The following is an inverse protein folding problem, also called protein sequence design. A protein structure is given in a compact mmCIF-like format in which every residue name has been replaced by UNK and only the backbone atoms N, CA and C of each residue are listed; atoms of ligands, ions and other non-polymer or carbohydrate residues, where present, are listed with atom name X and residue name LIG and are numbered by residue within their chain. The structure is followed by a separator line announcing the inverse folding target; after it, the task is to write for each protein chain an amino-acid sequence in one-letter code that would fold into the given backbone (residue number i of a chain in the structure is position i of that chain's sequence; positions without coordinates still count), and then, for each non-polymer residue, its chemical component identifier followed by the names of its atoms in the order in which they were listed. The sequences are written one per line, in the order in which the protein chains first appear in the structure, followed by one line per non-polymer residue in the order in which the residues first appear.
data_IF_199988402160
#
_entry.id   IF_199988402160
#
_cell.length_a   1.000
_cell.length_b   1.000
_cell.length_c   1.000
_cell.angle_alpha   90.00
_cell.angle_beta   90.00
_cell.angle_gamma   90.00
#
_symmetry.space_group_name_H-M   'P 1'
#
loop_
_entity.id
_entity.type
_entity.pdbx_description
1 polymer ?
#
# COMPACT_ATOMS: atom_id res chain seq x y z
N UNK A 1 18.03 9.41 9.61
CA UNK A 1 17.91 8.94 8.65
C UNK A 1 17.16 9.59 7.68
N UNK A 2 17.54 10.10 6.36
CA UNK A 2 17.15 11.14 5.77
C UNK A 2 16.06 10.09 4.09
N UNK A 3 15.16 10.67 3.92
CA UNK A 3 14.48 10.05 2.50
C UNK A 3 14.86 10.16 1.33
N UNK A 4 16.26 11.43 1.16
CA UNK A 4 16.53 11.92 -0.23
C UNK A 4 17.35 10.74 -1.07
N UNK A 5 18.28 10.61 -0.24
CA UNK A 5 19.11 9.66 -0.94
C UNK A 5 18.30 8.68 -1.70
N UNK A 6 17.60 8.00 -0.39
CA UNK A 6 16.50 6.93 -1.05
C UNK A 6 15.56 7.58 -2.23
N UNK A 7 14.97 8.14 -2.12
CA UNK A 7 14.35 9.18 -3.71
C UNK A 7 14.83 8.78 -4.77
N UNK A 8 16.07 8.83 -5.15
CA UNK A 8 16.99 9.24 -6.43
C UNK A 8 17.24 7.75 -6.75
N UNK A 9 17.68 6.71 -5.74
CA UNK A 9 17.07 5.47 -5.84
C UNK A 9 15.88 4.64 -6.40
N UNK A 10 15.16 5.52 -5.75
CA UNK A 10 13.34 4.70 -6.18
C UNK A 10 13.19 5.61 -7.48
N UNK A 11 13.25 6.67 -7.69
CA UNK A 11 13.26 7.47 -9.39
C UNK A 11 13.96 6.72 -9.97
N UNK A 12 15.38 6.02 -9.63
CA UNK A 12 15.82 5.15 -11.00
C UNK A 12 15.64 3.96 -11.01
N UNK A 13 15.32 3.20 -10.05
CA UNK A 13 13.93 2.43 -10.07
C UNK A 13 12.79 2.19 -10.96
N UNK A 14 12.33 3.50 -11.04
CA UNK A 14 10.99 3.72 -11.24
C UNK A 14 10.83 3.90 -12.54
N UNK A 15 12.21 4.46 -13.37
CA UNK A 15 12.72 3.88 -14.74
C UNK A 15 12.28 3.06 -15.61
N UNK A 16 13.18 1.69 -14.68
CA UNK A 16 13.05 0.07 -15.51
C UNK A 16 11.87 -0.62 -15.64
N UNK A 17 10.53 -0.35 -15.05
CA UNK A 17 9.60 -1.25 -15.62
C UNK A 17 8.99 -0.24 -17.19
N UNK A 18 8.72 -1.16 -17.89
CA UNK A 18 8.16 -0.96 -19.07
C UNK A 18 6.76 0.52 -19.03
N UNK A 19 6.66 1.26 -20.20
CA UNK A 19 5.79 1.95 -19.87
C UNK A 19 4.36 1.06 -19.77
N UNK A 20 3.13 1.36 -19.03
CA UNK A 20 1.72 0.77 -19.38
C UNK A 20 1.10 2.38 -19.52
N UNK A 21 0.81 2.56 -20.70
CA UNK A 21 0.01 3.49 -20.79
C UNK A 21 -1.25 3.75 -20.48
N UNK A 22 -2.02 4.50 -19.48
CA UNK A 22 -3.12 4.67 -18.82
C UNK A 22 -4.24 5.56 -19.90
N UNK A 23 -4.83 4.55 -20.27
CA UNK A 23 -6.21 4.93 -21.25
C UNK A 23 -7.17 5.77 -20.49
N UNK A 24 -7.61 5.98 -19.54
CA UNK A 24 -8.63 6.85 -18.51
C UNK A 24 -9.82 5.99 -18.76
N UNK A 25 -9.49 4.01 -18.37
CA UNK A 25 -10.91 3.85 -18.12
C UNK A 25 -11.45 3.58 -16.91
N UNK A 26 -10.89 4.92 -15.98
CA UNK A 26 -11.18 4.48 -14.78
C UNK A 26 -11.60 3.51 -13.92
N UNK A 27 -11.76 2.04 -14.34
CA UNK A 27 -12.49 0.94 -13.56
C UNK A 27 -11.49 0.19 -13.46
N UNK A 28 -9.47 0.05 -13.42
CA UNK A 28 -9.04 -0.32 -13.27
C UNK A 28 -8.46 -0.21 -12.03
N UNK A 29 -8.36 1.19 -10.98
CA UNK A 29 -7.86 2.39 -10.54
C UNK A 29 -7.97 2.13 -9.19
N UNK A 30 -7.35 1.01 -8.33
CA UNK A 30 -7.49 0.50 -7.19
C UNK A 30 -6.10 1.87 -5.99
N UNK A 31 -6.77 2.24 -4.83
CA UNK A 31 -5.95 3.05 -3.90
C UNK A 31 -4.67 2.06 -4.12
N UNK A 32 -3.25 2.18 -4.22
CA UNK A 32 -2.44 1.24 -4.30
C UNK A 32 -1.70 1.04 -3.05
N UNK A 33 -1.39 -0.16 -2.79
CA UNK A 33 -0.38 -0.56 -1.56
C UNK A 33 0.76 0.15 -1.77
N UNK A 34 1.35 0.75 -1.22
CA UNK A 34 2.85 1.34 -1.35
C UNK A 34 3.54 0.96 -0.01
N UNK A 35 5.22 1.40 -0.29
CA UNK A 35 5.83 1.12 1.13
C UNK A 35 5.92 2.66 1.41
N UNK A 36 7.00 2.73 2.48
CA UNK A 36 7.11 4.32 3.41
C UNK A 36 7.78 5.35 2.36
N UNK A 37 8.34 5.27 1.31
CA UNK A 37 9.53 6.19 0.67
C UNK A 37 8.37 6.30 -0.27
N UNK A 38 7.62 5.37 -1.06
CA UNK A 38 6.43 5.69 -2.07
C UNK A 38 5.62 6.53 -1.67
N UNK A 39 4.95 6.58 -0.33
CA UNK A 39 4.06 7.25 -0.06
C UNK A 39 4.37 8.99 0.38
N UNK A 40 5.80 8.58 1.03
CA UNK A 40 7.15 10.05 0.75
C UNK A 40 6.36 10.79 -0.87
N UNK A 41 7.16 9.88 -1.62
CA UNK A 41 7.08 10.50 -3.15
C UNK A 41 5.98 11.20 -3.81
N UNK A 42 4.67 10.05 -3.44
CA UNK A 42 3.33 10.32 -3.37
C UNK A 42 3.25 11.80 -3.24
N UNK A 43 2.96 11.88 -1.92
CA UNK A 43 2.75 13.29 -1.00
C UNK A 43 3.90 14.60 -1.34
N UNK A 44 5.06 14.41 -1.42
CA UNK A 44 6.12 15.58 -2.33
C UNK A 44 5.37 15.58 -3.45
N UNK A 45 5.35 15.17 -4.22
CA UNK A 45 4.83 15.18 -5.59
C UNK A 45 3.20 16.05 -6.08
N UNK A 46 2.35 15.74 -4.88
CA UNK A 46 0.86 16.65 -4.16
C UNK A 46 1.54 18.31 -4.03
N UNK A 47 2.54 18.12 -3.18
CA UNK A 47 3.08 19.46 -2.08
C UNK A 47 3.56 20.46 -3.51
N UNK A 48 4.09 19.63 -4.50
CA UNK A 48 5.27 20.85 -5.45
C UNK A 48 4.66 21.04 -6.67
N UNK A 49 3.56 20.40 -6.81
CA UNK A 49 2.22 20.43 -7.65
C UNK A 49 0.78 20.67 -7.80
N UNK A 50 0.61 21.11 -6.39
CA UNK A 50 -0.60 21.11 -6.00
C UNK A 50 -0.73 22.16 -4.48
N UNK A 51 -1.70 23.10 -5.22
CA UNK A 51 -1.91 23.70 -3.94
C UNK A 51 -2.50 23.47 -2.61
N UNK A 52 -2.15 23.78 -1.34
CA UNK A 52 -2.62 23.39 0.24
C UNK A 52 -4.20 22.71 0.05
N UNK A 53 -5.21 23.91 -0.49
CA UNK A 53 -6.69 23.25 -1.10
C UNK A 53 -6.80 22.02 -1.58
N UNK A 54 -5.97 22.21 -2.54
CA UNK A 54 -6.05 20.65 -3.65
C UNK A 54 -5.21 19.60 -3.23
N UNK A 55 -4.33 19.94 -2.18
CA UNK A 55 -3.66 18.87 -1.64
C UNK A 55 -4.57 18.07 -0.53
N UNK A 56 -5.23 18.93 0.21
CA UNK A 56 -5.93 18.78 1.24
C UNK A 56 -7.75 17.99 0.92
N UNK A 57 -8.08 18.52 -0.39
CA UNK A 57 -9.22 18.24 -1.30
C UNK A 57 -8.81 16.68 -1.41
N UNK A 58 -7.83 16.09 -2.51
CA UNK A 58 -7.17 14.88 -2.43
C UNK A 58 -6.73 13.95 -1.46
N UNK A 59 -5.72 14.25 -0.53
CA UNK A 59 -5.70 13.41 0.85
C UNK A 59 -7.23 13.07 1.14
N UNK A 60 -7.91 14.03 2.15
CA UNK A 60 -9.11 14.18 2.97
C UNK A 60 -10.11 13.55 2.26
N UNK A 61 -10.21 13.08 0.93
CA UNK A 61 -11.33 12.15 -0.04
C UNK A 61 -11.81 11.12 0.56
N UNK A 62 -12.80 11.04 0.54
CA UNK A 62 -13.44 10.35 1.29
C UNK A 62 -13.20 8.78 0.53
N UNK A 63 -12.62 7.59 1.36
CA UNK A 63 -12.24 6.04 0.49
C UNK A 63 -13.77 5.69 0.27
N UNK A 64 -13.54 5.14 -1.25
CA UNK A 64 -15.01 4.71 -1.84
C UNK A 64 -14.64 3.21 -2.30
N UNK A 65 -15.14 2.01 -2.01
CA UNK A 65 -15.09 1.11 -2.12
C UNK A 65 -14.83 0.70 -3.62
N UNK A 66 -13.79 -0.46 -4.30
CA UNK A 66 -13.74 -0.67 -5.41
C UNK A 66 -14.88 -1.56 -6.16
N UNK A 67 -15.89 -1.38 -6.79
CA UNK A 67 -16.92 -2.37 -7.07
C UNK A 67 -16.62 -3.51 -7.66
N UNK A 68 -15.19 -3.67 -8.43
CA UNK A 68 -14.53 -4.60 -9.25
C UNK A 68 -13.58 -5.56 -8.38
N UNK A 69 -13.17 -4.86 -7.45
CA UNK A 69 -11.66 -5.25 -6.55
C UNK A 69 -12.44 -5.24 -4.64
N UNK A 70 -12.74 -6.71 -4.79
CA UNK A 70 -12.92 -6.88 -3.48
C UNK A 70 -11.79 -6.45 -2.47
N UNK A 71 -12.07 -6.20 -1.43
CA UNK A 71 -11.16 -5.36 -0.52
C UNK A 71 -10.71 -4.41 -0.44
N UNK A 72 -10.61 -3.69 -1.93
CA UNK A 72 -10.33 -2.45 -2.49
C UNK A 72 -10.76 -1.85 -2.59
N UNK A 73 -10.06 -0.13 -2.21
CA UNK A 73 -10.42 1.26 -2.88
C UNK A 73 -10.22 1.65 -4.18
N UNK A 74 -11.24 2.83 -4.22
CA UNK A 74 -10.51 3.68 -5.63
C UNK A 74 -9.73 4.29 -5.33
N UNK A 75 -8.86 4.52 -6.16
CA UNK A 75 -7.53 5.92 -5.70
C UNK A 75 -7.97 6.83 -5.79
N UNK A 76 -7.77 7.65 -4.78
CA UNK A 76 -7.92 9.31 -4.66
C UNK A 76 -6.79 9.92 -5.51
N UNK A 77 -5.94 9.20 -6.01
CA UNK A 77 -5.38 10.37 -7.14
C UNK A 77 -6.05 9.95 -8.64
N UNK A 78 -7.15 9.47 -8.55
CA UNK A 78 -7.82 9.37 -9.75
C UNK A 78 -8.61 10.78 -10.10
N UNK A 79 -8.23 11.41 -11.49
CA UNK A 79 -9.11 12.43 -11.90
C UNK A 79 -10.48 12.04 -12.37
N UNK A 80 -11.29 13.17 -11.58
CA UNK A 80 -13.23 12.30 -12.17
C UNK A 80 -13.22 13.10 -13.38
N UNK A 81 -13.01 13.91 -13.81
CA UNK A 81 -13.18 14.53 -15.44
C UNK A 81 -12.32 13.67 -16.62
N UNK A 82 -10.96 13.44 -16.43
CA UNK A 82 -10.38 12.20 -17.40
C UNK A 82 -9.76 10.94 -16.87
N UNK A 83 -10.33 10.64 -15.96
CA UNK A 83 -9.87 9.16 -15.29
C UNK A 83 -8.95 8.76 -15.49
N UNK A 84 -7.45 9.63 -15.25
CA UNK A 84 -6.58 9.68 -15.52
C UNK A 84 -5.72 9.65 -13.68
N UNK A 85 -4.67 9.18 -13.42
CA UNK A 85 -3.63 9.08 -12.29
C UNK A 85 -3.47 10.71 -12.57
N UNK A 86 -3.81 11.56 -11.38
CA UNK A 86 -3.15 12.95 -11.45
C UNK A 86 -1.73 12.86 -10.87
N UNK A 87 -1.37 11.84 -10.07
CA UNK A 87 0.37 11.56 -9.55
C UNK A 87 1.06 11.03 -10.22
N UNK A 88 0.32 10.64 -11.79
CA UNK A 88 1.44 9.13 -12.73
C UNK A 88 2.72 9.33 -12.63
N UNK A 89 3.33 10.59 -12.70
CA UNK A 89 4.36 10.93 -12.80
C UNK A 89 5.30 9.90 -11.29
N UNK A 90 4.72 10.19 -10.17
CA UNK A 90 5.09 9.46 -8.96
C UNK A 90 3.73 8.48 -8.12
N UNK A 91 3.55 7.80 -9.50
CA UNK A 91 2.84 6.90 -9.11
C UNK A 91 3.66 5.66 -7.87
N UNK A 92 3.16 4.87 -7.84
CA UNK A 92 4.04 3.77 -6.88
C UNK A 92 4.34 2.37 -7.78
N UNK A 93 5.46 1.92 -7.43
CA UNK A 93 5.59 0.33 -8.32
C UNK A 93 4.39 -0.64 -8.33
N UNK A 94 3.65 -0.63 -7.69
CA UNK A 94 2.60 -1.89 -8.10
C UNK A 94 1.73 -1.30 -9.29
N UNK A 95 1.45 0.35 -9.19
CA UNK A 95 1.07 0.69 -10.53
C UNK A 95 1.78 0.97 -11.94
N UNK A 96 3.04 0.78 -11.82
CA UNK A 96 3.87 0.21 -12.63
C UNK A 96 3.73 -0.73 -13.24
N UNK A 97 4.06 -1.95 -12.38
CA UNK A 97 3.33 -3.19 -12.83
C UNK A 97 2.36 -3.66 -13.18
N UNK A 98 1.42 -3.10 -12.64
CA UNK A 98 -0.15 -3.10 -12.97
C UNK A 98 -0.34 -3.24 -14.41
N UNK A 99 -1.00 -4.36 -15.24
CA UNK A 99 -1.32 -4.41 -16.58
C UNK A 99 0.15 -5.26 -17.52
N UNK A 100 0.88 -5.41 -16.71
CA UNK A 100 2.08 -6.23 -17.56
C UNK A 100 1.75 -7.64 -17.30
N UNK A 101 1.72 -8.20 -18.85
CA UNK A 101 1.36 -9.61 -19.24
C UNK A 101 2.28 -10.44 -17.82
N UNK A 102 3.11 -10.15 -17.18
CA UNK A 102 3.92 -11.48 -15.90
C UNK A 102 3.05 -11.09 -14.97
N UNK A 103 2.18 -10.27 -14.81
CA UNK A 103 1.12 -10.16 -13.32
C UNK A 103 0.36 -11.46 -13.56
N UNK A 104 -0.36 -12.23 -14.93
CA UNK A 104 -1.40 -13.57 -15.26
C UNK A 104 -0.36 -14.28 -15.23
N UNK A 105 1.11 -14.63 -15.31
CA UNK A 105 2.18 -15.56 -15.11
C UNK A 105 2.46 -15.84 -13.86
N UNK A 106 2.01 -14.71 -13.07
CA UNK A 106 1.89 -15.16 -11.44
C UNK A 106 0.95 -15.39 -10.94
N UNK A 107 0.30 -15.65 -11.68
CA UNK A 107 -1.71 -16.34 -10.97
C UNK A 107 -1.89 -14.92 -9.94
N UNK A 108 -1.76 -14.13 -9.96
CA UNK A 108 -1.62 -12.86 -9.34
C UNK A 108 -3.92 -12.84 -8.60
N UNK A 109 -4.52 -13.30 -9.24
CA UNK A 109 -5.44 -13.17 -9.95
C UNK A 109 -6.72 -12.35 -9.26
N UNK A 110 -7.29 -11.57 -9.97
CA UNK A 110 -8.41 -10.47 -9.91
C UNK A 110 -7.78 -9.35 -10.34
N UNK A 111 -7.24 -9.06 -10.99
CA UNK A 111 -6.73 -7.83 -11.72
C UNK A 111 -7.36 -7.56 -12.82
N UNK A 112 -8.32 -6.80 -12.52
CA UNK A 112 -9.15 -6.03 -14.22
C UNK A 112 -8.24 -4.71 -14.86
N UNK A 113 -7.68 -5.34 -15.87
CA UNK A 113 -6.84 -4.80 -16.76
C UNK A 113 -7.74 -3.28 -17.34
N UNK A 114 -6.66 -2.30 -17.58
CA UNK A 114 -7.28 -1.19 -18.39
C UNK A 114 -8.45 -1.69 -19.68
N UNK A 115 -9.55 -1.42 -19.07
CA UNK A 115 -10.51 -1.54 -20.55
C UNK A 115 -10.11 -1.55 -22.01
N UNK A 116 -9.56 -0.27 -21.78
CA UNK A 116 -9.09 0.36 -23.49
C UNK A 116 -7.97 0.13 -23.74
N UNK A 117 -6.97 -0.60 -23.04
CA UNK A 117 -5.61 -1.26 -23.32
C UNK A 117 -5.43 -2.56 -24.27
N UNK A 118 -4.49 -1.96 -25.11
CA UNK A 118 -3.97 -3.43 -25.75
C UNK A 118 -2.81 -4.30 -24.91
N UNK A 119 -3.57 -4.94 -24.15
CA UNK A 119 -2.53 -6.05 -23.73
C UNK A 119 -1.58 -6.68 -24.34
N UNK A 120 -2.00 -7.07 -25.72
CA UNK A 120 -0.97 -7.91 -26.22
C UNK A 120 0.43 -7.12 -27.17
N UNK A 121 0.10 -5.57 -27.08
CA UNK A 121 0.83 -5.03 -27.39
C UNK A 121 2.24 -4.45 -26.19
N UNK A 122 1.37 -4.97 -25.23
CA UNK A 122 2.35 -4.17 -23.90
C UNK A 122 4.11 -5.15 -23.54
N UNK A 123 4.99 -4.82 -23.53
CA UNK A 123 6.31 -5.16 -23.59
C UNK A 123 6.27 -6.56 -22.42
N UNK A 124 6.71 -7.85 -22.83
CA UNK A 124 6.67 -8.77 -21.83
C UNK A 124 8.17 -8.58 -20.65
N UNK A 125 7.91 -9.04 -19.86
CA UNK A 125 8.83 -8.98 -18.81
C UNK A 125 8.95 -10.36 -18.22
N UNK A 126 10.09 -10.94 -17.24
CA UNK A 126 10.63 -12.60 -17.27
C UNK A 126 9.81 -12.00 -15.65
N UNK A 127 9.11 -12.68 -15.13
CA UNK A 127 9.51 -13.13 -13.45
C UNK A 127 10.27 -12.77 -13.05
N UNK A 128 11.75 -13.05 -13.21
CA UNK A 128 12.57 -12.67 -12.36
C UNK A 128 13.00 -11.24 -12.58
N UNK A 129 13.23 -10.42 -13.22
CA UNK A 129 12.83 -9.21 -13.23
C UNK A 129 11.83 -8.68 -12.73
N UNK A 130 10.47 -9.18 -12.46
CA UNK A 130 9.34 -8.16 -11.55
C UNK A 130 10.29 -8.39 -9.97
N UNK A 131 10.86 -10.13 -9.75
CA UNK A 131 11.41 -9.82 -8.64
C UNK A 131 12.09 -9.08 -8.10
N UNK A 132 13.40 -8.80 -8.86
CA UNK A 132 14.45 -8.34 -8.64
C UNK A 132 14.13 -6.81 -8.36
N UNK A 133 13.26 -6.32 -9.24
CA UNK A 133 12.47 -4.71 -9.26
C UNK A 133 11.57 -4.61 -7.84
N UNK A 134 11.03 -5.80 -7.26
CA UNK A 134 10.55 -5.64 -6.35
C UNK A 134 11.30 -6.25 -4.91
N UNK A 135 12.51 -6.80 -5.07
CA UNK A 135 13.38 -6.76 -3.97
C UNK A 135 14.57 -5.59 -3.86
N UNK A 136 14.76 -4.80 -5.09
CA UNK A 136 15.56 -3.64 -4.54
C UNK A 136 14.34 -2.67 -4.03
N UNK A 137 13.31 -2.63 -4.39
CA UNK A 137 12.28 -1.26 -3.77
C UNK A 137 12.03 -1.97 -1.97
N UNK A 138 12.12 -3.12 -1.74
CA UNK A 138 12.39 -3.24 -0.45
C UNK A 138 13.68 -3.13 0.42
N UNK A 139 14.79 -3.57 -0.26
CA UNK A 139 15.89 -3.15 0.39
C UNK A 139 16.08 -1.17 0.48
N UNK A 140 15.67 -1.08 -0.08
CA UNK A 140 15.93 0.82 -0.21
C UNK A 140 15.09 1.01 1.08
N UNK A 141 13.93 0.26 1.40
CA UNK A 141 12.83 0.55 1.71
C UNK A 141 13.92 0.28 3.83
N UNK A 142 14.70 -1.22 3.40
CA UNK A 142 15.03 -1.91 4.91
C UNK A 142 15.35 -1.18 6.22
N UNK A 143 16.00 0.51 5.46
CA UNK A 143 16.51 0.84 6.81
C UNK A 143 15.85 1.62 7.28
N UNK A 144 14.33 2.16 7.31
CA UNK A 144 13.54 2.90 8.00
C UNK A 144 12.54 2.42 8.36
N UNK A 145 12.00 1.01 8.05
CA UNK A 145 11.25 -0.20 9.19
C UNK A 145 11.80 -1.02 9.15
N UNK A 146 12.11 -2.17 10.16
CA UNK A 146 12.24 -3.56 10.15
C UNK A 146 10.76 -4.03 10.07
N UNK A 147 10.73 -4.10 8.74
CA UNK A 147 8.70 -4.35 7.58
C UNK A 147 8.64 -5.32 8.30
N UNK A 148 9.28 -6.15 8.94
CA UNK A 148 9.12 -7.53 9.76
C UNK A 148 9.42 -7.73 10.99
N UNK A 149 9.14 -7.11 11.80
CA UNK A 149 9.53 -7.42 13.37
C UNK A 149 7.84 -8.05 14.06
N UNK A 150 8.19 -9.08 14.25
CA UNK A 150 6.97 -9.56 14.80
C UNK A 150 6.69 -8.42 16.28
N UNK A 151 5.14 -8.17 16.23
CA UNK A 151 3.87 -8.97 15.27
C UNK A 151 3.73 -8.18 14.46
N UNK A 152 4.63 -7.19 13.83
CA UNK A 152 3.73 -6.30 12.65
C UNK A 152 4.70 -6.72 11.37
N UNK A 153 3.76 -6.74 10.38
CA UNK A 153 3.92 -6.64 8.52
C UNK A 153 3.66 -5.47 8.22
N UNK A 154 4.84 -4.82 7.92
CA UNK A 154 4.68 -3.46 7.62
C UNK A 154 5.32 -3.13 6.19
N UNK A 155 5.37 -4.01 5.07
CA UNK A 155 6.13 -3.50 3.84
C UNK A 155 5.32 -2.95 3.28
N UNK A 156 4.16 -3.17 3.48
CA UNK A 156 3.32 -1.35 2.75
C UNK A 156 2.05 -1.25 3.02
N UNK A 157 1.59 -0.29 3.14
CA UNK A 157 0.13 0.15 3.60
C UNK A 157 -0.38 0.64 1.68
N UNK A 158 -1.64 0.88 1.85
CA UNK A 158 -2.56 1.94 0.77
C UNK A 158 -2.23 2.79 1.49
N UNK A 159 -2.56 4.33 0.87
CA UNK A 159 -2.71 5.64 1.14
C UNK A 159 -3.38 6.05 1.99
N UNK A 160 -4.64 5.22 2.34
CA UNK A 160 -5.29 5.58 3.95
C UNK A 160 -4.98 5.18 5.05
N UNK A 161 -4.16 4.35 4.74
CA UNK A 161 -3.83 3.11 5.80
C UNK A 161 -2.28 4.11 6.60
N UNK A 162 -1.35 4.79 5.10
CA UNK A 162 -0.43 5.89 5.62
C UNK A 162 -0.37 7.19 6.07
N UNK A 163 -1.67 7.84 5.59
CA UNK A 163 -2.20 8.71 6.01
C UNK A 163 -2.97 8.69 7.85
N UNK A 164 -3.82 7.42 8.12
CA UNK A 164 -3.84 6.73 9.50
C UNK A 164 -2.48 7.10 10.45
N UNK A 165 -1.31 6.76 9.81
CA UNK A 165 0.29 6.16 10.85
C UNK A 165 0.36 7.62 10.80
N UNK A 166 0.24 9.16 9.68
CA UNK A 166 0.20 9.92 9.82
C UNK A 166 0.03 10.84 11.11
N UNK A 167 -1.66 10.65 11.07
CA UNK A 167 -2.50 11.74 11.84
C UNK A 167 -3.08 10.70 13.20
N UNK A 168 -3.34 9.92 12.89
CA UNK A 168 -4.01 9.00 14.39
C UNK A 168 -3.15 8.94 15.35
N UNK A 169 -3.79 9.77 16.47
CA UNK A 169 -2.79 9.68 17.93
C UNK A 169 -2.41 8.22 18.55
N UNK A 170 -3.47 7.20 17.96
CA UNK A 170 -3.58 5.94 18.87
C UNK A 170 -2.40 4.95 18.13
N UNK A 171 -2.20 5.35 17.10
CA UNK A 171 -0.76 4.78 16.27
C UNK A 171 0.69 5.15 16.97
N UNK A 172 1.06 4.90 18.22
CA UNK A 172 1.81 5.76 18.96
C UNK A 172 2.59 4.45 19.56
N UNK A 173 2.96 3.33 19.14
CA UNK A 173 3.64 2.59 19.94
C UNK A 173 4.69 2.21 19.16
N UNK A 174 5.82 1.51 19.59
CA UNK A 174 7.16 0.93 19.40
C UNK A 174 7.63 1.15 17.88
N UNK A 175 6.44 0.75 16.71
CA UNK A 175 6.68 0.43 15.39
C UNK A 175 6.08 1.78 15.07
N UNK A 176 5.00 2.05 15.30
CA UNK A 176 3.79 3.29 14.59
C UNK A 176 4.82 4.43 14.96
N UNK A 177 5.29 4.48 16.60
CA UNK A 177 6.23 5.57 17.03
C UNK A 177 6.80 6.48 16.32
N UNK A 178 7.78 5.50 15.84
CA UNK A 178 8.97 5.57 15.06
C UNK A 178 8.88 6.14 13.23
N UNK A 179 7.63 4.88 13.14
CA UNK A 179 7.36 5.82 11.69
C UNK A 179 6.62 6.80 11.15
N UNK A 180 5.97 7.30 12.50
CA UNK A 180 5.06 8.53 12.97
C UNK A 180 6.34 9.72 12.17
N UNK A 181 7.22 9.90 13.32
CA UNK A 181 8.50 10.22 13.54
C UNK A 181 8.55 10.61 12.42
N UNK A 182 9.46 9.67 11.46
CA UNK A 182 10.17 9.73 10.52
C UNK A 182 9.39 10.38 9.42
N UNK A 183 8.19 10.04 9.16
CA UNK A 183 7.24 10.56 8.31
C UNK A 183 6.65 12.04 8.54
N UNK A 184 6.91 12.55 9.49
CA UNK A 184 6.51 14.10 9.90
C UNK A 184 7.72 14.80 9.83
N UNK A 185 9.11 14.26 10.22
CA UNK A 185 10.48 14.44 9.89
C UNK A 185 10.47 14.96 8.17
N UNK A 186 10.03 14.15 7.20
CA UNK A 186 10.11 14.26 5.88
C UNK A 186 8.76 15.21 4.90
N UNK A 187 7.51 14.81 5.52
CA UNK A 187 6.38 15.41 5.13
C UNK A 187 5.76 16.51 5.77
N UNK A 188 5.69 17.96 5.68
CA UNK A 188 4.59 18.76 6.27
C UNK A 188 3.28 18.47 5.61
N UNK A 189 2.40 17.58 6.66
CA UNK A 189 1.10 17.39 6.25
C UNK A 189 -0.12 17.95 7.58
N UNK A 190 0.64 18.78 8.25
CA UNK A 190 0.32 19.41 9.85
C UNK A 190 -0.84 20.29 9.60
N UNK A 191 -1.21 20.99 8.33
CA UNK A 191 -2.04 21.62 8.03
C UNK A 191 -3.51 20.63 7.79
N UNK A 192 -3.49 19.82 7.83
CA UNK A 192 -4.68 18.49 7.55
C UNK A 192 -4.96 18.15 8.69
N UNK A 193 -4.41 18.09 9.96
CA UNK A 193 -4.74 17.42 11.26
C UNK A 193 -5.71 17.84 11.58
N UNK A 194 -5.96 18.70 12.07
CA UNK A 194 -7.54 19.43 12.56
C UNK A 194 -8.50 18.25 11.36
N UNK A 195 -8.07 18.27 10.29
CA UNK A 195 -9.48 17.54 9.42
C UNK A 195 -9.40 16.44 9.35
N UNK A 196 -8.51 15.62 9.39
CA UNK A 196 -8.12 14.28 9.08
C UNK A 196 -9.36 13.12 10.23
N UNK A 197 -10.11 12.42 9.70
CA UNK A 197 -10.33 11.74 10.64
C UNK A 197 -10.24 9.99 9.73
N UNK A 198 -9.69 9.20 10.78
CA UNK A 198 -9.09 8.13 10.40
C UNK A 198 -10.71 7.38 10.08
N UNK A 199 -10.63 6.36 8.61
CA UNK A 199 -11.70 5.75 8.30
C UNK A 199 -11.09 4.32 8.22
N UNK A 200 -10.05 3.89 8.27
CA UNK A 200 -9.37 2.69 8.23
C UNK A 200 -9.18 1.86 9.24
N UNK A 201 -9.59 2.31 10.25
CA UNK A 201 -9.39 2.02 11.85
C UNK A 201 -8.24 0.48 11.82
N UNK A 202 -7.10 1.57 11.11
CA UNK A 202 -5.64 0.70 11.08
C UNK A 202 -5.38 0.52 12.88
N UNK A 203 -5.56 1.23 14.03
CA UNK A 203 -5.22 0.68 14.90
C UNK A 203 -5.90 -0.22 15.83
N UNK A 204 -7.21 -0.66 15.44
CA UNK A 204 -7.88 -1.71 15.69
C UNK A 204 -7.31 -2.61 15.28
N UNK A 205 -7.40 -3.00 13.90
CA UNK A 205 -6.47 -3.74 13.31
C UNK A 205 -4.73 -4.44 13.57
N UNK A 206 -4.12 -3.26 14.05
CA UNK A 206 -2.78 -3.39 14.82
C UNK A 206 -3.00 -4.13 16.07
N UNK A 207 -3.94 -3.74 16.68
CA UNK A 207 -4.58 -4.47 18.34
C UNK A 207 -4.92 -6.27 18.08
N UNK A 208 -5.51 -6.13 16.84
CA UNK A 208 -5.77 -7.63 16.67
C UNK A 208 -4.49 -8.56 16.52
N UNK A 209 -3.43 -8.24 15.39
CA UNK A 209 -2.57 -8.62 15.25
C UNK A 209 -1.90 -8.93 15.95
N UNK A 210 -1.26 -8.51 16.91
CA UNK A 210 -0.98 -8.25 18.56
C UNK A 210 -1.66 -9.19 19.10
N UNK A 211 -2.93 -9.35 18.98
CA UNK A 211 -3.91 -10.41 19.48
C UNK A 211 -3.51 -11.73 18.94
N UNK A 212 -3.38 -11.83 17.77
CA UNK A 212 -2.78 -12.97 16.81
C UNK A 212 -1.79 -13.36 17.29
N UNK A 213 -1.02 -12.73 17.66
CA UNK A 213 0.36 -13.25 18.08
C UNK A 213 0.57 -13.73 19.74
N UNK A 214 0.11 -13.01 20.44
CA UNK A 214 0.04 -13.34 21.94
C UNK A 214 -0.88 -14.97 21.86
N UNK A 215 -2.15 -15.30 21.15
CA UNK A 215 -2.50 -16.54 20.89
C UNK A 215 -2.01 -17.48 19.87
N UNK A 216 -0.95 -17.39 19.48
CA UNK A 216 -0.15 -18.40 18.74
C UNK A 216 0.93 -18.44 19.69
N UNK A 217 1.71 -17.68 20.42
CA UNK A 217 2.60 -18.35 21.92
C UNK A 217 1.91 -18.75 22.59
N UNK A 218 0.67 -18.52 23.24
CA UNK A 218 0.32 -19.72 24.07
C UNK A 218 -0.13 -20.96 23.44
N UNK A 219 0.15 -21.26 22.11
CA UNK A 219 -0.53 -22.54 21.61
C UNK A 219 -2.01 -23.02 21.30
N UNK A 220 -2.41 -21.95 21.75
CA UNK A 220 -4.46 -22.19 21.41
C UNK A 220 -4.09 -21.94 19.71
N UNK A 221 -4.28 -22.63 18.59
CA UNK A 221 -4.33 -23.05 17.42
C UNK A 221 -5.62 -22.44 16.86
N UNK A 222 -6.79 -23.01 17.77
CA UNK A 222 -8.15 -23.24 17.04
C UNK A 222 -8.66 -21.66 17.14
N UNK A 223 -8.39 -20.80 18.31
CA UNK A 223 -8.45 -19.31 18.55
C UNK A 223 -7.77 -18.43 17.71
N UNK A 224 -6.43 -19.10 17.28
CA UNK A 224 -5.11 -18.33 16.56
C UNK A 224 -6.30 -18.67 14.92
N UNK A 225 -6.74 -19.50 13.96
CA UNK A 225 -7.61 -19.39 13.32
C UNK A 225 -8.62 -18.83 13.33
N UNK A 226 -9.39 -18.54 14.48
CA UNK A 226 -10.53 -18.10 14.30
C UNK A 226 -10.54 -16.74 14.12
N UNK A 227 -9.27 -16.17 14.28
CA UNK A 227 -9.19 -14.48 15.03
C UNK A 227 -8.19 -14.30 13.78
N UNK A 228 -7.74 -14.92 12.75
CA UNK A 228 -6.97 -14.79 11.53
C UNK A 228 -8.78 -14.67 10.32
N UNK A 229 -9.64 -15.34 10.35
CA UNK A 229 -10.70 -15.39 9.71
C UNK A 229 -11.34 -14.20 9.83
N UNK A 230 -11.35 -13.99 11.33
CA UNK A 230 -12.05 -12.16 11.52
C UNK A 230 -11.47 -11.30 11.27
N UNK A 231 -9.74 -11.44 10.98
CA UNK A 231 -8.98 -10.26 10.69
C UNK A 231 -9.84 -10.15 8.93
N UNK A 232 -9.63 -11.40 8.40
CA UNK A 232 -9.94 -11.07 6.56
C UNK A 232 -11.09 -10.10 6.72
N UNK A 233 -12.05 -10.61 7.13
CA UNK A 233 -13.42 -10.05 6.91
C UNK A 233 -13.58 -8.63 7.53
N UNK A 234 -12.61 -8.63 8.48
CA UNK A 234 -12.75 -7.30 9.04
C UNK A 234 -11.93 -6.28 8.16
N UNK A 235 -10.81 -6.38 7.29
CA UNK A 235 -9.87 -5.58 6.54
C UNK A 235 -10.17 -5.46 5.32
N UNK A 236 -11.09 -4.89 4.84
CA UNK A 236 -10.90 -4.35 3.15
C UNK A 236 -10.78 -3.42 2.71
N UNK A 237 -10.12 -2.36 3.90
CA UNK A 237 -9.44 -1.50 3.65
C UNK A 237 -8.28 -1.44 3.95
N UNK A 238 -7.62 -2.05 3.88
CA UNK A 238 -6.21 -2.15 4.27
C UNK A 238 -5.19 -2.53 3.05
N UNK A 239 -6.18 -2.99 1.97
CA UNK A 239 -4.62 -3.69 0.88
C UNK A 239 -4.63 -5.20 0.91
N UNK A 240 -4.32 -5.95 -0.36
CA UNK A 240 -4.50 -7.31 -0.12
C UNK A 240 -3.31 -7.47 0.30
N UNK A 241 -1.97 -7.13 0.75
CA UNK A 241 -0.87 -7.44 1.28
C UNK A 241 -1.25 -8.40 2.99
N UNK A 242 -2.06 -7.50 3.44
CA UNK A 242 -2.89 -8.09 4.63
C UNK A 242 -3.09 -9.14 4.79
N UNK A 243 -3.61 -9.73 3.47
CA UNK A 243 -4.53 -11.40 3.34
C UNK A 243 -3.25 -12.64 2.97
N UNK A 244 -2.50 -11.79 2.00
CA UNK A 244 -1.15 -12.82 2.02
C UNK A 244 -0.80 -13.24 3.33
N UNK A 245 -0.20 -12.22 4.43
CA UNK A 245 0.52 -12.60 5.63
C UNK A 245 0.03 -13.86 6.37
N UNK A 246 -1.38 -13.01 6.28
CA UNK A 246 -2.41 -14.29 7.39
C UNK A 246 -2.36 -15.38 6.58
N UNK A 247 -2.72 -15.53 5.43
CA UNK A 247 -2.63 -17.01 4.98
C UNK A 247 -1.65 -17.71 4.61
N UNK A 248 0.05 -16.81 4.89
CA UNK A 248 0.99 -17.31 5.51
C UNK A 248 1.31 -17.98 6.87
N UNK A 249 0.77 -17.40 7.60
CA UNK A 249 0.02 -17.70 8.81
C UNK A 249 -0.44 -18.75 9.33
N UNK A 250 -1.58 -18.78 8.44
CA UNK A 250 -2.77 -19.96 8.66
C UNK A 250 -1.86 -21.07 8.03
N UNK A 251 -1.54 -21.23 7.37
CA UNK A 251 -0.52 -22.21 6.34
C UNK A 251 0.77 -23.22 7.97
N UNK A 252 1.52 -22.04 8.22
CA UNK A 252 2.19 -22.62 9.29
C UNK A 252 1.59 -23.01 10.59
N UNK A 253 0.60 -22.68 10.87
CA UNK A 253 -0.14 -22.79 12.27
C UNK A 253 -0.93 -24.30 11.91
N UNK A 254 -1.50 -24.64 10.61
CA UNK A 254 -1.67 -25.76 10.62
C UNK A 254 -0.83 -27.00 10.02
N UNK A 255 0.07 -26.62 9.35
CA UNK A 255 0.93 -27.36 9.20
C UNK A 255 1.81 -28.14 10.63
N UNK A 256 1.66 -27.26 11.71
CA UNK A 256 2.10 -27.78 12.56
C UNK A 256 1.59 -28.88 13.59
N UNK A 257 0.19 -29.10 13.12
CA UNK A 257 -1.02 -30.06 13.60
C UNK A 257 -0.81 -31.65 13.45
#
# INVERSE_FOLDING_TARGET
MHFYPMRDSLNALYTQPPPVPCQGCGQCCVSPTCTVVEFVVACEYLLENFSKENTEKILLAQPKIHPNYEGNLFCKFQDKETLRCIIHPARTMACRLFGLPVIDELDLNNIENCRKMNIASLPKVSPEKLKAWLSLLMEMNEPLAPYYQEPYWVAGFNIECWLAVYFDPLLDDEVFGILKKLLREELDLRFLEEKFIDKTELKDKTGKILLLYEIIRSGDTQTALSLIDQIRRSYPLTGAYYFEELQKLQNLITSHQ
#
